data_IF_647714354913
#
_entry.id   IF_647714354913
#
_cell.length_a   1.000
_cell.length_b   1.000
_cell.length_c   1.000
_cell.angle_alpha   90.00
_cell.angle_beta   90.00
_cell.angle_gamma   90.00
#
_symmetry.space_group_name_H-M   'P 1'
#
loop_
_entity.id
_entity.type
_entity.pdbx_description
1 polymer ?
#
# COMPACT_ATOMS: atom_id res chain seq x y z
N UNK A 1 -6.28 24.02 -7.99
CA UNK A 1 -5.98 22.66 -8.89
C UNK A 1 -5.40 20.99 -7.81
N UNK A 2 -4.57 21.45 -6.73
CA UNK A 2 -3.79 21.16 -6.07
C UNK A 2 -4.90 19.96 -5.08
N UNK A 3 -5.85 20.41 -4.42
CA UNK A 3 -6.32 19.38 -3.41
C UNK A 3 -6.94 18.25 -4.26
N UNK A 4 -7.48 18.13 -5.86
CA UNK A 4 -8.10 16.56 -6.55
C UNK A 4 -7.01 15.67 -6.16
N UNK A 5 -5.41 16.17 -6.44
CA UNK A 5 -4.44 14.98 -6.76
C UNK A 5 -4.41 14.24 -5.21
N UNK A 6 -4.95 14.74 -4.32
CA UNK A 6 -4.96 14.62 -3.04
C UNK A 6 -6.43 13.77 -2.34
N UNK A 7 -7.14 13.52 -3.65
CA UNK A 7 -8.35 11.92 -3.14
C UNK A 7 -7.85 11.27 -4.02
N UNK A 8 -8.47 10.08 -3.61
CA UNK A 8 -8.41 8.46 -4.23
C UNK A 8 -8.81 8.76 -5.69
N UNK A 9 -9.86 9.48 -6.00
CA UNK A 9 -10.17 9.92 -7.43
C UNK A 9 -9.33 10.13 -8.83
N UNK A 10 -8.68 11.51 -7.51
CA UNK A 10 -7.57 12.31 -8.26
C UNK A 10 -6.31 11.58 -8.25
N UNK A 11 -6.02 10.80 -7.84
CA UNK A 11 -4.52 9.67 -7.67
C UNK A 11 -4.23 9.25 -9.19
N UNK A 12 -3.27 9.61 -9.37
CA UNK A 12 -2.90 8.29 -10.15
C UNK A 12 -1.95 6.79 -10.30
N UNK A 13 -1.17 7.08 -8.86
CA UNK A 13 -0.59 6.06 -8.13
C UNK A 13 -1.27 6.44 -6.52
N UNK A 14 -1.52 5.48 -6.07
CA UNK A 14 -2.00 4.93 -4.61
C UNK A 14 -1.00 3.48 -3.82
N UNK A 15 -0.74 4.47 -2.82
CA UNK A 15 0.17 3.43 -1.46
C UNK A 15 -1.18 2.75 -1.05
N UNK A 16 -0.80 1.27 -1.46
CA UNK A 16 -2.06 0.31 -0.63
C UNK A 16 -1.04 -0.43 0.50
N UNK A 17 -1.59 -0.63 1.99
CA UNK A 17 -1.18 -1.38 2.83
C UNK A 17 -2.12 -1.87 3.04
N UNK A 18 -1.55 -3.99 3.87
CA UNK A 18 -2.66 -4.51 3.75
C UNK A 18 -3.17 -4.32 5.85
N UNK A 19 -3.08 -5.49 5.96
CA UNK A 19 -3.70 -5.51 8.43
C UNK A 19 -2.60 -4.96 8.71
N UNK A 20 -2.98 -3.62 9.16
CA UNK A 20 -2.34 -2.86 10.33
C UNK A 20 -2.36 -3.03 11.27
N UNK A 21 -3.26 -3.71 12.07
CA UNK A 21 -3.62 -3.69 13.58
C UNK A 21 -3.23 -2.73 14.79
N UNK A 22 -3.82 -1.56 13.93
CA UNK A 22 -3.54 -0.50 15.25
C UNK A 22 -1.67 -0.25 15.05
N UNK A 23 -1.03 -0.98 14.32
CA UNK A 23 0.90 -0.64 14.69
C UNK A 23 0.93 0.79 13.68
N UNK A 24 0.86 1.54 14.94
CA UNK A 24 0.96 2.99 14.56
C UNK A 24 2.66 2.90 13.49
N UNK A 25 3.41 2.23 14.19
CA UNK A 25 5.12 2.78 13.72
C UNK A 25 5.32 1.74 12.41
N UNK A 26 4.93 0.77 12.08
CA UNK A 26 4.09 0.11 10.65
C UNK A 26 3.82 0.87 9.84
N UNK A 27 2.49 2.08 9.72
CA UNK A 27 2.08 2.78 9.55
C UNK A 27 2.62 3.73 9.38
N UNK A 28 3.64 4.33 10.32
CA UNK A 28 4.42 5.69 9.94
C UNK A 28 5.47 5.55 9.30
N UNK A 29 6.12 4.12 9.03
CA UNK A 29 7.20 3.90 8.70
C UNK A 29 6.63 3.75 6.94
N UNK A 30 6.15 2.89 7.00
CA UNK A 30 5.44 2.82 5.26
C UNK A 30 5.04 4.05 5.01
N UNK A 31 4.31 4.92 5.55
CA UNK A 31 3.38 6.01 5.14
C UNK A 31 5.01 7.03 4.51
N UNK A 32 5.96 6.91 5.45
CA UNK A 32 7.08 7.77 5.04
C UNK A 32 7.77 7.09 3.89
N UNK A 33 8.11 6.10 3.51
CA UNK A 33 8.72 5.43 2.39
C UNK A 33 7.81 6.24 1.28
N UNK A 34 6.42 5.74 1.05
CA UNK A 34 5.70 6.29 0.50
C UNK A 34 5.56 7.90 -0.36
N UNK A 35 6.20 8.73 1.13
CA UNK A 35 5.88 10.43 0.97
C UNK A 35 7.05 10.50 0.16
N UNK A 36 8.56 9.90 0.54
CA UNK A 36 9.79 9.73 -0.07
C UNK A 36 9.48 9.39 -1.45
N UNK A 37 8.74 8.36 -1.90
CA UNK A 37 8.27 8.23 -3.54
C UNK A 37 7.08 9.05 -4.18
N UNK A 38 6.57 9.91 -3.48
CA UNK A 38 6.03 11.24 -4.17
C UNK A 38 4.04 10.95 -4.09
N UNK A 39 3.92 10.11 -2.70
CA UNK A 39 2.75 9.39 -2.77
C UNK A 39 1.95 10.08 -1.66
N UNK A 40 0.89 11.22 -2.30
CA UNK A 40 -0.17 11.68 -1.62
C UNK A 40 -1.33 10.48 -0.61
N UNK A 41 -1.36 9.73 -1.55
CA UNK A 41 -2.80 9.12 -1.70
C UNK A 41 -2.67 7.63 -0.49
N UNK A 42 -2.84 7.23 0.22
CA UNK A 42 -2.73 5.65 1.13
C UNK A 42 -3.81 5.29 0.95
N UNK A 43 -3.76 3.72 0.87
CA UNK A 43 -5.22 2.76 1.12
C UNK A 43 -4.56 1.40 2.08
N UNK A 44 -5.40 1.61 3.53
CA UNK A 44 -5.61 0.36 3.88
C UNK A 44 -6.85 -0.54 3.83
N UNK A 45 -6.09 -1.94 3.46
CA UNK A 45 -7.24 -2.56 3.15
C UNK A 45 -8.16 -3.48 4.48
N UNK A 46 -8.01 -2.90 5.20
CA UNK A 46 -8.97 -3.47 6.13
C UNK A 46 -7.72 -3.74 7.61
N UNK A 47 -8.82 -3.82 8.58
CA UNK A 47 -8.22 -3.69 10.05
C UNK A 47 -6.73 -2.74 10.17
N UNK A 48 -7.56 -1.38 10.45
CA UNK A 48 -6.83 -0.64 10.73
C UNK A 48 -6.79 -0.17 11.64
N UNK A 49 -7.47 -0.82 13.16
CA UNK A 49 -7.36 -0.87 14.41
C UNK A 49 -6.93 -0.37 15.19
N UNK A 50 -7.11 1.46 15.05
CA UNK A 50 -6.93 2.29 15.75
C UNK A 50 -7.98 2.69 16.53
N UNK A 51 -9.08 2.39 16.24
CA UNK A 51 -10.62 2.20 16.64
C UNK A 51 -10.82 1.65 17.79
N UNK A 52 -10.58 1.63 19.12
CA UNK A 52 -10.87 0.64 20.19
C UNK A 52 -11.36 1.43 21.66
N UNK A 53 -12.54 0.97 22.06
CA UNK A 53 -12.88 1.57 23.48
C UNK A 53 -11.85 1.15 24.56
N UNK A 54 -11.44 1.63 25.50
CA UNK A 54 -10.85 1.68 26.62
C UNK A 54 -8.98 1.66 26.10
N UNK A 55 -9.04 2.36 24.36
CA UNK A 55 -7.62 2.78 24.46
C UNK A 55 -7.80 4.23 23.90
N UNK A 56 -6.38 4.70 24.00
CA UNK A 56 -6.49 6.55 23.95
C UNK A 56 -6.59 6.63 22.71
N UNK A 57 -7.63 6.32 21.76
CA UNK A 57 -8.05 5.84 19.89
C UNK A 57 -7.87 7.68 19.51
N UNK A 58 -8.28 8.48 20.30
CA UNK A 58 -8.46 9.81 19.93
C UNK A 58 -7.13 10.64 19.86
N UNK A 59 -6.25 10.55 20.32
CA UNK A 59 -5.08 10.58 21.00
C UNK A 59 -4.15 10.17 19.44
N UNK A 60 -4.10 8.70 19.63
CA UNK A 60 -3.65 8.41 18.28
C UNK A 60 -3.89 8.74 17.33
N UNK A 61 -5.37 8.47 16.87
CA UNK A 61 -5.59 9.18 15.25
C UNK A 61 -4.94 10.35 15.19
N UNK A 62 -4.96 11.61 16.09
CA UNK A 62 -4.68 13.05 15.98
C UNK A 62 -3.28 12.84 16.00
N UNK A 63 -2.34 11.93 16.12
CA UNK A 63 -0.96 11.61 16.49
C UNK A 63 -0.75 11.68 14.72
N UNK A 64 -1.52 10.55 14.60
CA UNK A 64 -1.41 9.75 13.06
C UNK A 64 -1.51 11.00 11.86
N UNK A 65 -2.57 11.50 12.03
CA UNK A 65 -3.24 12.55 11.12
C UNK A 65 -2.56 13.22 10.92
N UNK A 66 -1.61 14.04 12.09
CA UNK A 66 -0.76 15.72 11.98
C UNK A 66 0.25 15.06 11.54
N UNK A 67 1.27 14.09 11.54
CA UNK A 67 2.14 13.09 11.34
C UNK A 67 1.89 12.93 9.12
N UNK A 68 0.65 11.63 9.24
CA UNK A 68 0.20 12.32 7.87
C UNK A 68 0.00 13.71 7.14
N UNK A 69 -0.55 14.70 7.82
CA UNK A 69 -0.37 16.23 7.18
C UNK A 69 0.31 17.00 6.90
N UNK A 70 1.49 16.42 7.79
CA UNK A 70 2.89 17.34 7.71
C UNK A 70 3.54 16.84 6.57
N UNK A 71 2.98 15.49 5.56
CA UNK A 71 3.46 14.94 4.64
C UNK A 71 2.46 15.65 3.33
N UNK A 72 1.84 15.87 3.72
CA UNK A 72 0.40 16.41 2.70
C UNK A 72 0.00 14.82 2.22
N UNK A 73 -0.35 13.78 3.20
CA UNK A 73 -0.75 12.89 3.30
C UNK A 73 -2.29 12.05 3.53
N UNK A 74 -3.28 11.70 2.83
CA UNK A 74 -3.92 11.39 3.07
C UNK A 74 -4.20 9.82 3.52
N UNK A 75 -4.85 9.44 4.08
CA UNK A 75 -5.16 7.66 4.76
C UNK A 75 -6.99 7.18 4.47
N UNK A 76 -6.66 6.97 3.32
CA UNK A 76 -8.22 6.15 3.54
C UNK A 76 -7.73 4.75 3.57
N UNK A 77 -9.26 3.97 4.19
CA UNK A 77 -8.97 2.46 4.87
C UNK A 77 -10.44 2.01 4.76
N UNK A 78 -10.68 0.88 4.92
CA UNK A 78 -11.79 0.30 4.40
C UNK A 78 -12.24 -0.51 5.80
N UNK A 79 -13.17 -1.62 5.48
CA UNK A 79 -13.87 -2.22 6.80
C UNK A 79 -13.02 -3.54 6.96
N UNK A 80 -12.49 -4.26 8.17
CA UNK A 80 -11.90 -5.06 8.49
C UNK A 80 -12.93 -6.27 9.53
N UNK A 81 -12.43 -7.44 9.74
CA UNK A 81 -12.96 -8.06 11.20
C UNK A 81 -12.82 -7.41 12.49
N UNK A 82 -11.30 -6.93 12.69
CA UNK A 82 -10.82 -5.89 13.90
C UNK A 82 -11.40 -4.64 13.83
N UNK A 83 -12.44 -3.98 13.88
CA UNK A 83 -12.70 -2.57 14.09
C UNK A 83 -13.93 -2.64 14.70
N UNK A 84 -13.63 -1.53 15.96
CA UNK A 84 -14.70 -1.46 16.99
C UNK A 84 -16.20 -0.56 15.87
N UNK A 85 -16.95 -1.71 15.32
CA UNK A 85 -18.39 -1.03 14.51
C UNK A 85 -18.83 0.27 15.23
N UNK A 86 -18.97 -0.27 16.92
CA UNK A 86 -19.73 0.28 17.44
C UNK A 86 -19.42 1.94 17.80
N UNK A 87 -18.24 2.27 18.21
CA UNK A 87 -17.50 3.20 18.32
C UNK A 87 -17.64 4.09 16.98
N UNK A 88 -17.24 3.56 15.36
CA UNK A 88 -17.11 4.10 14.24
C UNK A 88 -18.33 4.42 14.17
N UNK A 89 -19.39 4.04 14.23
CA UNK A 89 -20.46 4.28 13.48
C UNK A 89 -21.45 5.14 14.67
N UNK A 90 -21.37 4.81 15.99
CA UNK A 90 -21.76 6.23 17.01
C UNK A 90 -21.06 7.42 16.73
N UNK A 91 -19.73 7.85 16.50
CA UNK A 91 -18.82 8.85 16.36
C UNK A 91 -18.82 9.41 15.43
N UNK A 92 -18.64 8.91 13.85
CA UNK A 92 -18.33 9.31 12.48
C UNK A 92 -19.72 9.08 11.43
N UNK A 93 -20.47 9.91 11.29
CA UNK A 93 -21.06 9.77 10.68
C UNK A 93 -21.09 9.73 8.57
N UNK A 94 -21.38 9.01 7.94
CA UNK A 94 -21.07 9.19 6.26
C UNK A 94 -21.56 10.55 5.84
N UNK A 95 -20.34 11.07 4.96
CA UNK A 95 -21.03 12.42 4.23
C UNK A 95 -21.59 12.55 3.35
N UNK A 96 -22.51 13.01 2.54
CA UNK A 96 -22.97 13.31 1.40
C UNK A 96 -22.06 13.11 0.25
N UNK A 97 -20.78 12.92 0.65
CA UNK A 97 -20.14 12.15 -0.66
C UNK A 97 -19.68 11.01 -0.65
N UNK A 98 -20.46 10.02 0.45
CA UNK A 98 -20.06 8.21 0.37
C UNK A 98 -18.61 8.53 1.41
N UNK A 99 -17.82 9.29 2.05
CA UNK A 99 -17.06 9.19 3.22
C UNK A 99 -17.09 9.45 4.37
N UNK A 100 -16.53 8.71 5.05
CA UNK A 100 -16.89 8.75 6.62
C UNK A 100 -15.60 9.09 7.00
N UNK A 101 -15.36 10.58 7.42
CA UNK A 101 -14.25 10.94 8.18
C UNK A 101 -13.99 10.75 9.06
N UNK A 102 -12.85 10.66 9.89
CA UNK A 102 -12.51 10.43 10.96
C UNK A 102 -11.72 11.82 11.87
N UNK A 103 -10.90 11.87 10.48
CA UNK A 103 -10.05 13.57 10.40
C UNK A 103 -9.81 13.73 9.30
N UNK A 104 -9.66 15.17 9.17
CA UNK A 104 -9.35 15.70 7.33
C UNK A 104 -8.60 14.93 6.52
N UNK A 105 -7.41 14.24 7.01
CA UNK A 105 -7.03 13.56 6.73
C UNK A 105 -6.86 11.74 6.57
N UNK A 106 -8.11 11.42 7.51
CA UNK A 106 -8.11 9.80 8.04
C UNK A 106 -9.73 9.60 7.15
N UNK A 107 -9.86 9.19 6.61
CA UNK A 107 -11.23 8.35 6.12
C UNK A 107 -11.36 7.21 6.04
N UNK A 108 -12.57 6.85 6.50
CA UNK A 108 -12.99 5.39 6.11
C UNK A 108 -13.92 5.28 4.83
N UNK A 109 -14.09 4.60 4.19
CA UNK A 109 -14.07 3.63 3.29
C UNK A 109 -15.25 3.00 3.17
N UNK A 110 -16.56 3.49 3.41
CA UNK A 110 -17.94 2.10 3.40
C UNK A 110 -17.98 1.42 2.67
N UNK A 111 -18.41 0.00 2.75
CA UNK A 111 -19.01 -1.15 1.84
C UNK A 111 -20.19 -0.54 1.16
N UNK A 112 -19.68 -1.03 -0.20
CA UNK A 112 -20.50 -0.61 -1.38
C UNK A 112 -19.87 0.97 -2.37
N UNK A 113 -18.58 1.58 -1.52
CA UNK A 113 -18.40 2.66 -1.34
C UNK A 113 -17.63 2.51 -3.19
N UNK A 114 -18.15 3.54 -4.33
CA UNK A 114 -17.57 3.55 -5.29
C UNK A 114 -17.21 4.90 -6.15
N UNK A 115 -15.98 4.76 -6.99
CA UNK A 115 -15.50 5.88 -7.42
C UNK A 115 -14.65 5.60 -8.65
N UNK A 116 -14.81 6.59 -9.50
CA UNK A 116 -13.81 6.80 -11.10
C UNK A 116 -12.38 7.32 -10.65
N UNK A 117 -11.25 6.63 -10.64
CA UNK A 117 -9.92 6.75 -10.63
C UNK A 117 -9.70 7.97 -11.76
N UNK A 118 -7.80 8.39 -11.57
CA UNK A 118 -7.67 9.22 -12.41
C UNK A 118 -7.79 8.85 -14.19
N UNK A 119 -7.89 7.49 -14.32
CA UNK A 119 -7.66 6.87 -15.62
C UNK A 119 -8.75 6.94 -15.69
N UNK A 120 -9.44 7.23 -15.46
CA UNK A 120 -11.06 6.50 -15.69
C UNK A 120 -11.34 5.34 -15.26
N UNK A 121 -10.63 4.71 -15.29
CA UNK A 121 -11.08 3.23 -14.31
C UNK A 121 -12.11 3.13 -13.31
N UNK A 122 -12.90 2.19 -12.66
CA UNK A 122 -13.33 2.49 -11.82
C UNK A 122 -13.33 0.98 -10.79
N UNK A 123 -13.20 2.15 -8.83
CA UNK A 123 -12.68 1.55 -8.26
C UNK A 123 -14.30 0.94 -7.11
N UNK A 124 -13.99 -0.33 -6.44
CA UNK A 124 -15.37 -0.26 -5.35
C UNK A 124 -14.86 -1.17 -4.63
N UNK A 125 -15.15 -0.78 -3.24
CA UNK A 125 -15.05 -1.27 -2.12
C UNK A 125 -15.98 -2.16 -1.48
N UNK A 126 -15.38 -3.41 -0.65
CA UNK A 126 -16.31 -4.79 -0.09
C UNK A 126 -15.15 -4.97 0.88
N UNK A 127 -15.42 -4.38 2.21
CA UNK A 127 -15.01 -4.77 2.97
C UNK A 127 -15.63 -5.31 4.00
N UNK A 128 -15.24 -6.03 4.71
CA UNK A 128 -15.74 -7.14 6.28
C UNK A 128 -14.85 -8.36 6.24
N UNK A 129 -14.99 -9.29 7.41
CA UNK A 129 -14.30 -10.79 7.27
C UNK A 129 -15.23 -11.44 8.46
N UNK A 130 -15.32 -12.79 8.43
CA UNK A 130 -15.45 -13.19 9.52
C UNK A 130 -13.87 -13.77 10.32
N UNK A 131 -14.24 -13.67 11.76
CA UNK A 131 -12.94 -13.84 12.72
C UNK A 131 -13.29 -15.08 12.77
N UNK A 132 -12.38 -15.61 12.84
CA UNK A 132 -12.28 -17.20 13.30
C UNK A 132 -11.70 -17.43 14.91
N UNK A 133 -11.53 -16.32 15.70
CA UNK A 133 -11.17 -16.43 17.02
C UNK A 133 -12.72 -15.96 17.55
N UNK A 134 -13.89 -16.19 16.87
CA UNK A 134 -15.34 -15.49 17.13
C UNK A 134 -15.73 -16.13 18.84
N UNK A 135 -15.45 -17.25 18.83
CA UNK A 135 -15.70 -18.08 19.73
C UNK A 135 -14.78 -17.69 21.60
N UNK A 136 -14.09 -16.66 21.01
CA UNK A 136 -13.26 -15.62 22.45
C UNK A 136 -13.93 -14.59 22.78
N UNK A 137 -15.06 -14.05 21.69
CA UNK A 137 -15.70 -13.01 22.20
C UNK A 137 -17.70 -13.18 22.35
N UNK A 138 -17.85 -12.10 23.22
CA UNK A 138 -19.25 -12.18 23.77
C UNK A 138 -20.30 -10.86 22.54
N UNK A 139 -21.33 -11.23 21.93
CA UNK A 139 -21.89 -10.43 21.52
C UNK A 139 -22.54 -10.10 21.65
N UNK A 140 -22.26 -8.52 20.92
CA UNK A 140 -23.00 -7.23 21.58
C UNK A 140 -22.24 -6.45 22.59
N UNK A 141 -20.97 -7.19 22.96
CA UNK A 141 -20.37 -6.30 23.82
C UNK A 141 -18.86 -6.35 23.61
N UNK A 142 -18.15 -7.19 23.01
CA UNK A 142 -16.79 -7.10 22.13
C UNK A 142 -16.83 -7.69 20.71
N UNK A 143 -18.54 -7.99 20.00
CA UNK A 143 -18.83 -8.46 18.87
C UNK A 143 -19.09 -7.38 18.07
N UNK A 144 -18.45 -7.25 16.79
CA UNK A 144 -19.20 -5.64 15.89
C UNK A 144 -19.60 -6.32 14.91
N UNK A 145 -20.39 -5.17 13.58
CA UNK A 145 -20.59 -6.14 12.75
C UNK A 145 -19.53 -6.36 11.61
N UNK A 146 -18.77 -7.44 11.78
CA UNK A 146 -17.67 -7.31 10.72
C UNK A 146 -17.91 -8.30 9.48
N UNK A 147 -19.10 -8.69 9.83
CA UNK A 147 -19.53 -9.87 8.30
C UNK A 147 -20.23 -8.92 7.38
N UNK A 148 -19.88 -9.57 5.54
CA UNK A 148 -20.63 -9.06 4.80
C UNK A 148 -21.99 -9.41 5.14
N UNK A 149 -23.00 -7.96 4.74
CA UNK A 149 -24.13 -8.70 4.53
C UNK A 149 -25.12 -8.59 3.37
N UNK A 150 -26.52 -8.83 3.08
CA UNK A 150 -26.73 -8.17 1.46
C UNK A 150 -27.34 -7.22 1.19
N UNK A 151 -27.23 -6.25 2.31
CA UNK A 151 -27.45 -4.94 2.32
C UNK A 151 -25.69 -4.33 1.72
N UNK A 152 -24.84 -4.56 1.74
CA UNK A 152 -23.48 -4.15 1.43
C UNK A 152 -23.52 -5.25 0.26
N UNK A 153 -23.76 -5.97 -0.39
CA UNK A 153 -23.73 -5.96 -1.50
C UNK A 153 -24.83 -5.87 -2.26
N UNK A 154 -26.22 -5.31 -2.22
CA UNK A 154 -26.81 -4.42 -3.12
C UNK A 154 -26.33 -2.86 -3.22
N UNK A 155 -25.33 -2.35 -2.11
CA UNK A 155 -24.91 -1.35 -2.32
C UNK A 155 -24.03 -1.22 -3.19
N UNK A 156 -22.92 -2.61 -3.68
CA UNK A 156 -21.93 -2.73 -4.05
C UNK A 156 -22.23 -2.65 -5.44
N UNK A 157 -23.18 -3.00 -6.07
CA UNK A 157 -24.49 -3.34 -7.13
C UNK A 157 -23.66 -4.32 -7.67
N UNK A 158 -24.13 -4.05 -9.09
CA UNK A 158 -23.99 -5.35 -10.24
C UNK A 158 -23.39 -5.07 -11.34
N UNK A 159 -22.82 -3.51 -11.43
CA UNK A 159 -21.84 -2.73 -12.69
C UNK A 159 -20.03 -3.92 -12.29
N UNK A 160 -20.00 -4.00 -13.77
CA UNK A 160 -18.23 -4.17 -13.89
C UNK A 160 -17.08 -2.81 -12.76
N UNK A 161 -16.61 -3.59 -12.26
CA UNK A 161 -15.27 -2.60 -11.69
C UNK A 161 -13.45 -3.16 -12.08
N UNK A 162 -13.15 -2.16 -12.39
CA UNK A 162 -11.61 -2.60 -13.22
C UNK A 162 -10.83 -2.77 -11.57
N UNK A 163 -10.95 -2.52 -10.65
CA UNK A 163 -10.50 -2.50 -9.27
C UNK A 163 -11.42 -3.00 -8.07
N UNK A 164 -11.27 -4.02 -7.19
CA UNK A 164 -12.02 -4.33 -6.45
C UNK A 164 -11.04 -4.24 -4.98
N UNK A 165 -11.20 -3.34 -4.15
CA UNK A 165 -10.30 -3.66 -2.70
C UNK A 165 -11.41 -4.24 -1.82
N UNK A 166 -10.49 -5.06 -0.81
CA UNK A 166 -11.56 -5.75 -0.15
C UNK A 166 -10.64 -5.69 1.43
N UNK A 167 -11.68 -7.31 1.80
CA UNK A 167 -10.43 -7.23 3.58
C UNK A 167 -10.88 -8.97 3.41
N UNK A 168 -11.72 -10.21 3.30
CA UNK A 168 -11.98 -11.12 2.95
C UNK A 168 -11.36 -11.29 1.32
N UNK A 169 -11.56 -12.50 0.80
CA UNK A 169 -10.91 -12.88 -0.30
C UNK A 169 -11.71 -13.94 -0.69
N UNK A 170 -11.77 -13.99 -2.39
CA UNK A 170 -12.67 -14.77 -3.15
C UNK A 170 -12.43 -16.14 -3.06
N UNK A 171 -13.10 -16.82 -3.20
CA UNK A 171 -13.51 -18.32 -3.11
C UNK A 171 -12.35 -19.09 -5.07
N UNK A 172 -11.73 -20.37 -4.45
CA UNK A 172 -11.15 -20.78 -6.15
C UNK A 172 -10.21 -20.01 -6.20
N UNK A 173 -9.00 -19.40 -5.01
CA UNK A 173 -7.61 -18.73 -5.53
C UNK A 173 -6.92 -19.95 -4.57
N UNK A 174 -6.44 -21.07 -5.53
CA UNK A 174 -5.42 -22.40 -5.50
C UNK A 174 -4.37 -22.06 -4.22
N UNK A 175 -3.51 -21.18 -4.03
CA UNK A 175 -2.24 -20.74 -2.84
C UNK A 175 -3.50 -20.53 -1.50
N UNK A 176 -4.34 -19.91 -1.57
CA UNK A 176 -4.91 -19.54 -0.13
C UNK A 176 -5.97 -20.90 0.27
N UNK A 177 -6.23 -21.25 -0.45
CA UNK A 177 -7.40 -22.37 -0.72
C UNK A 177 -6.55 -23.84 0.09
N UNK A 178 -5.29 -24.17 -0.43
CA UNK A 178 -4.44 -24.64 0.02
C UNK A 178 -3.94 -24.48 1.40
N UNK A 179 -3.73 -23.15 1.43
CA UNK A 179 -3.08 -22.86 3.33
C UNK A 179 -4.51 -23.35 4.03
N UNK A 180 -5.58 -23.06 3.99
CA UNK A 180 -6.93 -22.91 4.86
C UNK A 180 -7.33 -24.42 4.92
N UNK A 181 -7.11 -24.92 4.25
CA UNK A 181 -7.01 -26.25 4.42
C UNK A 181 -6.40 -27.38 5.32
N UNK A 182 -5.00 -26.44 5.01
CA UNK A 182 -3.52 -27.16 6.57
C UNK A 182 -3.62 -26.79 7.61
N UNK A 183 -4.68 -25.70 7.76
CA UNK A 183 -4.50 -25.32 8.79
C UNK A 183 -6.35 -25.37 9.56
N UNK A 184 -7.34 -25.96 8.37
CA UNK A 184 -8.59 -26.11 9.51
C UNK A 184 -8.62 -27.03 10.54
N UNK A 185 -7.56 -27.76 10.40
CA UNK A 185 -7.31 -28.76 12.05
C UNK A 185 -7.20 -28.05 13.18
N UNK A 186 -6.18 -26.72 13.05
CA UNK A 186 -6.49 -26.03 14.04
C UNK A 186 -7.15 -25.42 15.29
N UNK A 187 -8.71 -25.43 14.26
CA UNK A 187 -9.90 -24.67 14.91
C UNK A 187 -11.08 -25.35 14.89
N UNK A 188 -11.83 -25.13 15.95
CA UNK A 188 -13.33 -25.38 15.72
C UNK A 188 -14.18 -26.01 14.94
N UNK A 189 -14.68 -27.05 14.04
CA UNK A 189 -15.58 -26.97 12.91
C UNK A 189 -16.54 -25.84 12.82
N UNK A 190 -17.33 -25.78 13.59
CA UNK A 190 -17.98 -24.80 14.36
C UNK A 190 -17.58 -23.64 13.56
N UNK A 191 -16.23 -22.68 14.00
CA UNK A 191 -15.66 -21.69 13.62
C UNK A 191 -15.04 -21.72 12.38
N UNK A 192 -14.51 -22.61 11.46
CA UNK A 192 -14.04 -23.05 9.75
C UNK A 192 -15.51 -22.79 8.68
N UNK A 193 -17.05 -23.43 9.74
CA UNK A 193 -17.66 -23.05 9.16
C UNK A 193 -18.32 -21.73 8.75
N UNK A 194 -18.23 -21.55 9.85
CA UNK A 194 -18.65 -19.19 10.11
C UNK A 194 -17.55 -18.61 8.88
N UNK A 195 -16.39 -18.53 9.24
CA UNK A 195 -15.80 -17.85 8.78
C UNK A 195 -15.52 -18.32 7.07
N UNK A 196 -15.86 -19.70 6.70
CA UNK A 196 -16.49 -20.41 5.07
C UNK A 196 -17.65 -19.41 4.66
N UNK A 197 -18.35 -19.32 5.53
CA UNK A 197 -20.07 -18.30 5.34
C UNK A 197 -19.47 -17.20 4.79
N UNK A 198 -18.40 -16.09 5.95
CA UNK A 198 -18.16 -15.31 5.54
C UNK A 198 -17.70 -15.11 4.34
N UNK A 199 -16.91 -15.31 3.63
CA UNK A 199 -15.62 -15.58 2.27
C UNK A 199 -16.70 -16.15 1.39
N UNK A 200 -17.82 -17.27 1.29
CA UNK A 200 -18.71 -17.07 0.70
C UNK A 200 -19.57 -15.75 0.10
N UNK A 201 -19.63 -14.98 1.06
CA UNK A 201 -20.65 -13.82 1.02
C UNK A 201 -19.89 -12.61 0.66
N UNK A 202 -18.72 -12.72 0.16
CA UNK A 202 -17.18 -11.82 -0.33
C UNK A 202 -17.60 -12.77 -2.07
N UNK A 203 -17.06 -13.63 -1.88
CA UNK A 203 -17.46 -14.20 -3.29
C UNK A 203 -18.47 -14.12 -4.38
N UNK A 204 -19.61 -13.59 -3.46
CA UNK A 204 -21.17 -13.25 -4.21
C UNK A 204 -20.83 -11.95 -4.59
N UNK A 205 -20.29 -10.95 -3.58
CA UNK A 205 -19.77 -9.66 -4.36
C UNK A 205 -19.17 -9.42 -5.46
N UNK A 206 -17.64 -10.05 -5.17
CA UNK A 206 -16.58 -10.27 -6.02
C UNK A 206 -17.10 -10.87 -7.46
N UNK A 207 -17.91 -11.63 -8.04
CA UNK A 207 -18.69 -12.17 -8.85
C UNK A 207 -19.59 -11.29 -9.34
N UNK A 208 -20.40 -10.89 -8.47
CA UNK A 208 -21.26 -9.61 -9.06
C UNK A 208 -20.90 -8.47 -9.77
N UNK A 209 -19.44 -8.23 -9.42
CA UNK A 209 -18.59 -6.90 -10.34
C UNK A 209 -17.35 -7.35 -10.68
N UNK A 210 -16.85 -8.45 -10.85
CA UNK A 210 -16.16 -8.97 -11.79
C UNK A 210 -14.70 -8.42 -12.13
N UNK A 211 -14.27 -8.41 -10.82
CA UNK A 211 -13.25 -7.30 -10.79
C UNK A 211 -11.69 -7.81 -11.90
N UNK A 212 -10.91 -6.89 -12.80
CA UNK A 212 -9.46 -7.05 -13.71
C UNK A 212 -8.54 -7.40 -12.49
N UNK A 213 -8.83 -6.50 -11.12
CA UNK A 213 -7.71 -6.59 -10.37
C UNK A 213 -8.42 -6.56 -9.25
N UNK A 214 -8.30 -7.49 -8.07
CA UNK A 214 -8.17 -7.48 -6.70
C UNK A 214 -7.29 -7.11 -5.29
N UNK A 215 -7.39 -6.57 -4.70
CA UNK A 215 -6.58 -6.59 -3.70
C UNK A 215 -7.15 -6.50 -2.11
N UNK A 216 -6.25 -7.37 -1.24
CA UNK A 216 -7.06 -7.54 0.18
C UNK A 216 -6.12 -7.53 0.63
N UNK A 217 -6.37 -8.24 2.07
CA UNK A 217 -5.42 -8.45 3.29
C UNK A 217 -6.19 -10.12 4.21
N UNK A 218 -6.34 -9.60 5.39
CA UNK A 218 -7.15 -10.89 6.42
C UNK A 218 -6.05 -11.58 6.55
N UNK A 219 -5.78 -12.45 5.96
CA UNK A 219 -5.04 -13.74 5.80
C UNK A 219 -3.65 -14.07 6.38
N UNK A 220 -2.63 -13.13 6.21
CA UNK A 220 -1.53 -12.43 7.19
C UNK A 220 -0.23 -13.30 5.82
N UNK A 221 -0.70 -13.38 5.02
CA UNK A 221 -0.06 -14.22 3.36
C UNK A 221 -0.20 -13.04 3.00
N UNK A 222 1.02 -13.03 1.52
CA UNK A 222 0.90 -12.73 0.60
C UNK A 222 0.84 -13.71 -0.60
N UNK A 223 -0.06 -13.61 -1.60
CA UNK A 223 -1.17 -14.19 -2.76
C UNK A 223 -0.84 -13.37 -3.56
N UNK A 224 -0.08 -13.39 -5.14
CA UNK A 224 -0.22 -12.71 -6.18
C UNK A 224 -0.39 -13.61 -7.52
N UNK A 225 -2.13 -13.56 -7.95
CA UNK A 225 -2.37 -14.74 -8.64
C UNK A 225 -2.95 -14.67 -9.54
N UNK A 226 -3.19 -15.21 -11.02
CA UNK A 226 -3.94 -15.19 -11.80
C UNK A 226 -5.00 -15.89 -12.05
N UNK A 227 -6.26 -15.62 -11.86
CA UNK A 227 -6.87 -16.58 -11.30
C UNK A 227 -8.19 -16.71 -12.32
N UNK A 228 -9.15 -17.56 -13.26
CA UNK A 228 -10.12 -17.28 -13.68
C UNK A 228 -11.35 -18.02 -12.71
N UNK A 229 -11.77 -17.15 -13.10
CA UNK A 229 -13.45 -17.44 -12.64
C UNK A 229 -14.62 -17.54 -13.27
N UNK A 230 -15.88 -18.38 -12.93
CA UNK A 230 -16.48 -18.68 -13.80
C UNK A 230 -16.41 -19.91 -15.07
N UNK A 231 -17.64 -19.73 -15.97
CA UNK A 231 -17.53 -21.32 -16.97
C UNK A 231 -18.04 -20.49 -18.31
N UNK A 232 -17.36 -21.28 -19.48
CA UNK A 232 -18.24 -21.05 -20.53
C UNK A 232 -18.01 -19.49 -21.14
N UNK A 233 -19.33 -18.75 -21.73
CA UNK A 233 -19.46 -17.92 -22.50
C UNK A 233 -18.82 -16.71 -21.33
N UNK A 234 -19.32 -16.17 -20.05
CA UNK A 234 -19.02 -15.56 -18.45
C UNK A 234 -18.15 -15.82 -17.71
N UNK A 235 -17.02 -16.45 -18.35
CA UNK A 235 -15.79 -16.48 -17.97
C UNK A 235 -15.12 -15.24 -17.73
N UNK A 236 -14.47 -14.74 -16.71
CA UNK A 236 -13.30 -13.46 -16.54
C UNK A 236 -12.08 -14.00 -15.60
N UNK A 237 -11.17 -13.66 -16.44
CA UNK A 237 -9.94 -13.27 -15.58
C UNK A 237 -9.25 -12.05 -14.39
N UNK A 238 -8.92 -12.47 -13.22
CA UNK A 238 -8.81 -11.66 -12.14
C UNK A 238 -7.20 -11.85 -11.72
N UNK A 239 -6.75 -10.74 -11.58
CA UNK A 239 -5.48 -10.98 -10.83
C UNK A 239 -6.41 -10.80 -9.15
N UNK A 240 -5.48 -11.50 -8.65
CA UNK A 240 -5.97 -11.44 -7.23
C UNK A 240 -4.66 -11.42 -6.18
N UNK A 241 -4.62 -10.48 -5.56
CA UNK A 241 -3.23 -10.07 -4.58
C UNK A 241 -4.06 -10.08 -3.26
N UNK A 242 -3.23 -10.75 -2.38
CA UNK A 242 -3.66 -10.58 -1.12
C UNK A 242 -1.96 -10.29 -0.48
N UNK A 243 -2.31 -9.07 0.50
CA UNK A 243 -1.13 -8.11 1.31
C UNK A 243 -1.01 -9.18 2.04
N UNK A 244 0.04 -9.17 3.14
CA UNK A 244 0.56 -9.73 4.36
C UNK A 244 0.04 -8.67 5.77
N UNK A 245 0.17 -9.03 6.93
CA UNK A 245 0.06 -8.21 7.70
C UNK A 245 1.26 -7.34 8.38
N UNK A 246 0.88 -6.61 8.79
CA UNK A 246 2.29 -5.83 9.55
C UNK A 246 3.64 -6.50 10.19
N UNK A 247 4.76 -5.96 9.22
CA UNK A 247 6.16 -6.80 9.95
C UNK A 247 7.02 -6.37 8.87
N UNK A 248 8.65 -6.22 9.67
CA UNK A 248 9.87 -5.91 9.06
C UNK A 248 9.92 -6.10 7.54
N UNK A 249 9.97 -7.44 7.19
CA UNK A 249 10.07 -8.41 6.08
C UNK A 249 8.82 -8.76 4.94
N UNK A 250 7.67 -7.99 5.54
CA UNK A 250 6.15 -8.84 5.26
C UNK A 250 5.35 -8.01 3.94
N UNK A 251 5.51 -8.57 3.03
CA UNK A 251 4.85 -7.91 1.71
C UNK A 251 3.56 -7.37 1.68
N UNK A 252 3.52 -6.60 3.12
CA UNK A 252 2.04 -5.92 3.13
C UNK A 252 1.96 -4.39 2.73
N UNK A 253 2.87 -4.07 1.81
CA UNK A 253 2.27 -2.78 1.23
C UNK A 253 3.30 -2.56 0.15
N UNK A 254 2.82 -1.97 -1.16
CA UNK A 254 2.97 -1.94 -2.20
C UNK A 254 2.48 -0.43 -3.01
N UNK A 255 2.84 -0.48 -4.23
CA UNK A 255 2.28 1.25 -5.74
C UNK A 255 1.77 0.54 -6.44
N UNK A 256 0.24 0.92 -6.28
CA UNK A 256 -0.80 0.74 -7.66
C UNK A 256 -0.87 2.13 -8.28
N UNK A 257 -0.17 1.41 -9.40
CA UNK A 257 -0.61 2.21 -10.97
C UNK A 257 -2.12 2.38 -11.45
N UNK A 258 -2.85 3.23 -11.42
CA UNK A 258 -4.09 3.42 -11.35
C UNK A 258 -4.07 2.79 -13.47
N UNK A 259 -3.14 3.37 -14.08
CA UNK A 259 -3.76 3.46 -15.68
C UNK A 259 -3.33 2.12 -15.74
N UNK A 260 -1.97 1.21 -15.67
CA UNK A 260 -1.56 0.36 -15.86
C UNK A 260 -2.32 -0.95 -14.93
N UNK A 261 -2.70 -0.71 -13.54
CA UNK A 261 -3.49 -1.86 -12.96
C UNK A 261 -2.14 -2.53 -12.27
N UNK A 262 -0.90 -2.20 -12.77
CA UNK A 262 0.59 -2.19 -11.92
C UNK A 262 0.63 -2.29 -10.58
N UNK A 263 0.47 -3.41 -9.71
CA UNK A 263 1.38 -3.51 -8.69
C UNK A 263 2.77 -3.82 -7.72
N UNK A 264 3.37 -2.72 -7.64
CA UNK A 264 4.62 -2.96 -7.13
C UNK A 264 5.07 -3.03 -5.59
N UNK A 265 5.36 -4.18 -5.06
CA UNK A 265 5.28 -4.52 -3.63
C UNK A 265 6.92 -4.55 -3.13
N UNK A 266 6.56 -3.94 -2.08
CA UNK A 266 8.21 -3.88 -1.35
C UNK A 266 7.72 -4.08 0.28
N UNK A 267 8.85 -4.60 0.64
CA UNK A 267 8.84 -4.59 2.21
C UNK A 267 8.72 -3.70 2.97
N UNK A 268 8.57 -3.41 4.45
CA UNK A 268 8.29 -2.34 5.42
C UNK A 268 9.85 -1.52 5.62
N UNK A 269 10.77 -1.96 5.39
CA UNK A 269 12.15 -1.43 5.79
C UNK A 269 12.72 -1.09 4.30
N UNK A 270 12.07 -1.35 3.04
CA UNK A 270 12.45 -0.47 1.54
C UNK A 270 12.97 0.63 2.07
N UNK A 271 13.94 0.94 1.87
CA UNK A 271 15.18 2.25 1.83
C UNK A 271 15.05 2.39 0.23
N UNK A 272 14.28 1.57 -0.76
CA UNK A 272 14.82 2.55 -2.13
C UNK A 272 13.87 3.24 -2.61
N UNK A 273 14.12 3.81 -3.16
CA UNK A 273 13.63 5.27 -4.21
C UNK A 273 13.54 5.04 -5.55
N UNK A 274 12.19 5.51 -6.28
CA UNK A 274 12.42 5.59 -7.86
C UNK A 274 12.72 6.66 -8.51
N UNK A 275 13.49 7.44 -7.31
CA UNK A 275 13.78 8.70 -7.75
C UNK A 275 14.79 9.71 -6.97
N UNK A 276 16.45 9.78 -6.67
CA UNK A 276 16.63 10.56 -6.02
C UNK A 276 16.81 11.99 -6.01
N UNK A 277 16.20 13.09 -5.19
CA UNK A 277 16.07 14.58 -5.48
C UNK A 277 17.38 14.93 -4.15
N UNK A 278 17.87 15.99 -4.71
CA UNK A 278 18.95 16.83 -4.09
C UNK A 278 18.49 17.14 -3.02
N UNK A 279 17.17 17.06 -2.37
CA UNK A 279 16.45 17.19 -0.91
C UNK A 279 16.19 16.39 -0.12
N UNK A 280 16.49 14.97 -0.73
CA UNK A 280 16.89 13.65 0.25
C UNK A 280 18.05 14.18 1.17
N UNK A 281 17.83 13.10 2.47
CA UNK A 281 19.14 13.41 3.56
C UNK A 281 19.38 12.09 3.55
N UNK A 282 20.90 12.38 3.95
CA UNK A 282 21.77 10.53 4.04
C UNK A 282 22.38 10.33 3.26
N UNK A 283 22.80 8.85 3.41
CA UNK A 283 23.68 8.45 2.16
C UNK A 283 23.06 7.77 1.48
N UNK A 284 22.96 7.49 -0.32
CA UNK A 284 22.28 6.73 -0.78
C UNK A 284 23.10 6.09 -1.85
N UNK A 285 22.84 5.27 -2.46
CA UNK A 285 23.52 4.00 -3.11
C UNK A 285 22.39 4.28 -5.17
N UNK A 286 23.16 4.78 -5.58
CA UNK A 286 22.17 4.66 -6.84
C UNK A 286 23.07 3.61 -7.75
N UNK A 287 22.25 2.23 -7.88
CA UNK A 287 23.04 1.50 -8.73
C UNK A 287 22.61 1.86 -10.18
N UNK A 288 23.78 1.39 -10.77
CA UNK A 288 23.78 1.49 -12.35
C UNK A 288 24.20 0.13 -12.79
N UNK A 289 24.17 0.05 -14.49
CA UNK A 289 24.16 -1.19 -15.28
C UNK A 289 25.91 -1.86 -15.27
N UNK A 290 26.67 -0.33 -14.45
CA UNK A 290 28.31 -0.32 -15.17
C UNK A 290 29.00 -0.31 -13.46
N UNK A 291 28.18 0.95 -12.78
CA UNK A 291 28.66 1.08 -11.40
C UNK A 291 27.44 1.52 -10.58
N UNK A 292 28.08 1.96 -9.07
CA UNK A 292 27.35 2.34 -7.80
C UNK A 292 27.70 3.83 -7.89
N UNK A 293 26.84 4.78 -7.57
CA UNK A 293 27.41 6.38 -7.38
C UNK A 293 26.53 5.81 -5.79
N UNK A 294 27.36 6.49 -5.04
CA UNK A 294 27.21 7.08 -3.69
C UNK A 294 27.06 8.27 -3.52
N UNK A 295 25.71 8.91 -2.83
CA UNK A 295 25.19 9.75 -2.44
C UNK A 295 25.27 10.36 -1.00
N UNK A 296 26.35 10.73 -0.58
CA UNK A 296 26.34 11.66 0.85
C UNK A 296 25.34 12.92 0.50
N UNK A 297 24.11 13.16 0.34
CA UNK A 297 23.76 14.64 0.81
C UNK A 297 23.12 14.78 1.98
N UNK A 298 23.71 14.76 2.86
CA UNK A 298 24.08 15.45 4.33
C UNK A 298 25.36 16.50 3.78
N UNK A 299 26.21 15.70 3.34
CA UNK A 299 27.59 15.85 3.15
C UNK A 299 27.95 16.90 1.90
N UNK A 300 26.67 16.89 1.50
CA UNK A 300 26.65 17.15 -0.15
C UNK A 300 27.77 16.65 -1.04
N UNK A 301 27.91 15.46 -1.40
CA UNK A 301 29.06 14.63 -2.11
C UNK A 301 28.93 13.49 -2.48
N UNK A 302 29.61 12.66 -3.60
CA UNK A 302 29.29 11.45 -4.57
C UNK A 302 30.50 11.05 -5.03
N UNK A 303 30.54 9.53 -4.61
CA UNK A 303 31.89 9.02 -4.99
C UNK A 303 31.32 7.83 -5.98
N UNK A 304 31.38 7.71 -7.35
CA UNK A 304 31.48 6.66 -8.31
C UNK A 304 32.24 5.06 -7.61
N UNK A 305 31.59 4.39 -7.38
CA UNK A 305 32.44 2.78 -7.36
C UNK A 305 31.96 1.86 -8.77
N UNK A 306 32.98 2.16 -9.60
CA UNK A 306 32.89 1.13 -11.14
C UNK A 306 32.99 -0.05 -10.82
N UNK A 307 32.14 -0.78 -11.48
CA UNK A 307 31.86 -2.06 -11.27
C UNK A 307 32.89 -2.92 -12.51
N UNK A 308 33.01 -4.35 -12.34
CA UNK A 308 33.88 -5.17 -13.02
C UNK A 308 33.82 -5.49 -14.49
N UNK A 309 32.88 -4.32 -15.03
CA UNK A 309 33.01 -4.07 -16.67
C UNK A 309 33.06 -2.50 -16.37
N UNK A 310 33.33 -1.94 -15.73
CA UNK A 310 33.44 -0.12 -16.21
C UNK A 310 35.12 -0.06 -16.86
N UNK A 311 34.87 0.59 -18.02
CA UNK A 311 36.55 1.16 -18.63
C UNK A 311 37.09 1.78 -17.51
N UNK A 312 36.61 2.84 -17.28
CA UNK A 312 37.26 4.07 -15.87
C UNK A 312 37.37 3.82 -15.23
N UNK A 313 38.39 2.85 -13.86
CA UNK A 313 38.60 2.52 -12.91
C UNK A 313 38.69 3.72 -11.41
N UNK A 314 38.65 4.72 -12.32
CA UNK A 314 38.97 6.16 -10.96
C UNK A 314 37.91 6.33 -10.04
N UNK A 315 37.81 6.01 -8.90
CA UNK A 315 37.12 6.37 -7.70
C UNK A 315 37.44 7.26 -6.56
N UNK A 316 36.48 8.33 -6.10
CA UNK A 316 37.19 9.06 -5.03
C UNK A 316 35.88 10.54 -4.54
N UNK A 317 35.74 10.73 -3.75
CA UNK A 317 34.74 11.62 -3.28
C UNK A 317 35.14 12.85 -4.18
N UNK A 318 33.47 13.35 -5.19
CA UNK A 318 33.64 14.85 -5.13
C UNK A 318 32.57 15.40 -4.46
N UNK A 319 32.38 16.73 -4.42
CA UNK A 319 31.73 18.00 -4.39
C UNK A 319 30.80 17.66 -5.41
N UNK A 320 29.10 17.52 -4.43
CA UNK A 320 27.94 17.47 -5.22
C UNK A 320 27.93 18.76 -5.92
N UNK A 321 27.34 19.39 -6.68
CA UNK A 321 26.76 20.46 -6.90
C UNK A 321 25.42 20.38 -7.32
N UNK A 322 24.74 19.65 -7.96
CA UNK A 322 23.25 19.73 -8.20
C UNK A 322 22.90 18.09 -9.00
N UNK A 323 21.51 17.47 -8.70
CA UNK A 323 21.43 16.39 -9.03
C UNK A 323 20.22 16.97 -10.27
N UNK A 324 19.99 16.68 -11.48
CA UNK A 324 19.68 16.54 -12.72
C UNK A 324 18.09 15.34 -12.89
N UNK A 325 19.06 14.54 -13.43
CA UNK A 325 17.76 13.28 -13.57
C UNK A 325 18.41 12.16 -12.42
N UNK A 326 18.04 11.50 -11.90
CA UNK A 326 18.32 10.41 -10.99
C UNK A 326 17.28 9.37 -10.92
N UNK A 327 16.47 9.04 -11.71
CA UNK A 327 15.24 8.21 -11.93
C UNK A 327 15.45 6.52 -12.38
N UNK A 328 15.15 5.35 -12.03
CA UNK A 328 15.05 4.23 -12.13
C UNK A 328 14.94 4.11 -13.79
N UNK A 329 15.39 3.85 -14.36
CA UNK A 329 14.62 3.65 -15.97
C UNK A 329 15.32 4.41 -16.87
N UNK A 330 15.86 5.81 -15.91
CA UNK A 330 16.47 6.89 -16.83
C UNK A 330 18.21 6.36 -16.63
N UNK A 331 18.67 7.32 -17.76
CA UNK A 331 19.83 7.59 -17.30
C UNK A 331 19.87 8.28 -16.64
N UNK A 332 21.29 8.48 -15.52
CA UNK A 332 21.67 9.74 -14.39
C UNK A 332 22.19 11.32 -14.95
N UNK A 333 21.93 12.15 -14.56
CA UNK A 333 22.59 13.44 -14.95
C UNK A 333 22.85 14.57 -13.73
N UNK A 334 23.72 14.74 -13.08
CA UNK A 334 24.32 15.31 -12.03
C UNK A 334 25.41 16.29 -12.75
N UNK A 335 25.47 17.08 -11.26
CA UNK A 335 27.02 18.04 -11.99
C UNK A 335 28.09 17.75 -10.30
N UNK A 336 29.14 17.73 -10.56
CA UNK A 336 30.06 17.76 -9.65
C UNK A 336 30.92 19.12 -9.65
N UNK A 337 31.14 19.41 -8.25
CA UNK A 337 32.58 20.53 -8.23
C UNK A 337 33.56 20.59 -9.80
N UNK A 338 34.57 20.85 -9.70
CA UNK A 338 35.69 21.04 -10.46
C UNK A 338 36.69 20.94 -9.65
N UNK A 339 38.08 20.18 -9.93
CA UNK A 339 39.27 20.30 -8.70
C UNK A 339 40.32 21.27 -10.04
N UNK A 340 39.72 21.86 -11.07
CA UNK A 340 40.58 22.23 -11.93
C UNK A 340 39.88 23.67 -11.98
N UNK A 341 41.51 24.54 -12.27
CA UNK A 341 40.92 26.33 -11.82
C UNK A 341 40.32 27.20 -13.13
N UNK A 342 40.08 25.95 -14.68
CA UNK A 342 39.63 26.40 -15.93
C UNK A 342 38.13 26.18 -15.74
N UNK A 343 37.56 25.29 -14.83
CA UNK A 343 36.44 24.77 -15.25
C UNK A 343 35.44 24.65 -13.51
N UNK A 344 34.52 24.99 -13.58
CA UNK A 344 33.62 25.51 -11.93
C UNK A 344 33.04 23.75 -11.70
N UNK A 345 32.73 23.59 -12.75
CA UNK A 345 31.77 22.17 -12.70
C UNK A 345 32.05 20.84 -13.81
N UNK A 346 31.85 19.73 -13.63
CA UNK A 346 32.08 18.82 -14.84
C UNK A 346 30.15 18.12 -14.62
N UNK A 347 30.19 17.43 -15.90
CA UNK A 347 28.69 17.12 -15.60
C UNK A 347 29.07 15.23 -15.65
N UNK A 348 28.07 13.98 -14.53
CA UNK A 348 28.53 13.14 -14.66
C UNK A 348 27.22 12.72 -15.38
N UNK A 349 27.55 11.77 -16.25
CA UNK A 349 26.56 11.00 -17.13
C UNK A 349 26.34 9.48 -16.56
N UNK A 350 25.78 8.91 -16.38
CA UNK A 350 25.52 6.89 -16.14
C UNK A 350 25.11 6.83 -17.08
N UNK A 351 25.35 5.53 -16.96
CA UNK A 351 24.10 4.01 -17.36
C UNK A 351 22.89 4.28 -17.29
N UNK A 352 22.33 3.16 -17.28
CA UNK A 352 20.95 3.03 -16.92
C UNK A 352 20.86 2.95 -15.42
N UNK A 353 20.08 3.73 -14.80
CA UNK A 353 19.99 3.56 -13.27
C UNK A 353 18.75 2.25 -12.99
N UNK A 354 19.08 1.32 -11.94
CA UNK A 354 18.20 0.04 -12.25
C UNK A 354 18.26 0.24 -10.66
N UNK A 355 18.49 0.45 -9.80
CA UNK A 355 18.29 0.87 -8.20
C UNK A 355 18.53 1.84 -7.22
N UNK A 356 17.77 2.49 -7.01
CA UNK A 356 18.47 3.66 -5.71
C UNK A 356 17.86 3.10 -4.48
N UNK A 357 18.84 3.08 -3.36
CA UNK A 357 18.57 2.59 -2.01
C UNK A 357 19.36 3.82 -1.04
N UNK A 358 18.78 3.83 0.01
CA UNK A 358 19.38 4.41 1.10
C UNK A 358 20.40 3.26 1.73
N UNK A 359 21.48 3.99 2.51
CA UNK A 359 22.65 2.64 2.92
C UNK A 359 22.08 3.07 4.37
N UNK A 360 22.37 2.12 5.15
CA UNK A 360 21.43 2.24 6.57
C UNK A 360 23.12 2.37 6.96
N UNK A 361 22.72 3.18 8.10
CA UNK A 361 23.96 3.00 9.52
C UNK A 361 24.42 2.37 10.04
N UNK A 362 24.98 1.39 9.81
CA UNK A 362 25.05 -0.20 10.64
C UNK A 362 25.47 0.65 11.84
N UNK A 363 24.22 0.46 13.01
CA UNK A 363 24.56 0.79 14.29
C UNK A 363 25.35 0.01 15.23
#
# INVERSE_FOLDING_TARGET
MTEDIRSLSGAWRIGVLGDTHGDREHVLSVSNTMWKRGLPVLLVLGDFGFLWRGRNWDNDLDKLSRRLASRGQVLYWLDGNHEDYGLLLGNFPVSADGLRRLRPNIVHLPGGYRTALASGKTLAVLGGANSIDRFLRQEGVTWPRESITDEDLRALGDEHVDVLVGHDAPLNVPSLDASLVERASDWPPDMVAYVASGRQKFHQGFLQVRPRLYMGGHYHRHIDELVAFGDGGDQFRTRVVILDGNGPETLSQGVLDVGTLDLVLFARDDDTVTELTGHADGVWQVHTRESVHVFDLSAQTTERRPGDGAVLRESGWRRLRSIGTCRVGDRGFWTVESDDDFFDYYWVHSTVIERIERVRDEG
#
